data_IF_897628451210
#
_entry.id   IF_897628451210
#
_cell.length_a   1.000
_cell.length_b   1.000
_cell.length_c   1.000
_cell.angle_alpha   90.00
_cell.angle_beta   90.00
_cell.angle_gamma   90.00
#
_symmetry.space_group_name_H-M   'P 1'
#
loop_
_entity.id
_entity.type
_entity.pdbx_description
1 polymer ?
#
# COMPACT_ATOMS: atom_id res chain seq x y z
N UNK A 1 16.31 -3.21 13.52
CA UNK A 1 15.05 -2.78 13.70
C UNK A 1 15.35 -1.54 14.29
N UNK A 2 14.22 0.04 14.20
CA UNK A 2 14.38 0.96 15.17
C UNK A 2 13.93 0.17 16.17
N UNK A 3 14.36 1.45 17.25
CA UNK A 3 14.40 1.54 18.70
C UNK A 3 12.88 2.22 18.75
N UNK A 4 13.03 3.19 18.02
CA UNK A 4 11.83 3.83 18.33
C UNK A 4 10.54 3.65 17.33
N UNK A 5 10.14 2.27 16.80
CA UNK A 5 9.55 2.13 16.01
C UNK A 5 8.10 0.97 16.75
N UNK A 6 6.87 1.82 17.30
CA UNK A 6 5.51 1.24 17.81
C UNK A 6 5.52 -0.34 17.58
N UNK A 7 5.05 -0.77 18.47
CA UNK A 7 4.74 -2.24 18.76
C UNK A 7 3.59 -2.38 18.55
N UNK A 8 2.48 -3.54 17.49
CA UNK A 8 1.38 -4.06 17.99
C UNK A 8 1.11 -5.07 18.98
N UNK A 9 0.85 -4.69 20.54
CA UNK A 9 0.94 -5.27 21.33
C UNK A 9 -0.60 -6.20 21.14
N UNK A 10 -0.44 -7.13 21.53
CA UNK A 10 -1.30 -8.29 21.79
C UNK A 10 -3.41 -7.78 22.18
N UNK A 11 -3.29 -6.95 22.79
CA UNK A 11 -4.22 -6.33 23.14
C UNK A 11 -4.97 -5.71 21.52
N UNK A 12 -3.99 -5.02 21.03
CA UNK A 12 -4.28 -4.30 19.41
C UNK A 12 -5.15 -5.01 18.29
N UNK A 13 -4.63 -6.53 18.58
CA UNK A 13 -5.14 -7.68 17.74
C UNK A 13 -6.60 -7.82 18.24
N UNK A 14 -6.81 -7.75 19.50
CA UNK A 14 -7.78 -8.01 20.41
C UNK A 14 -9.20 -7.05 19.82
N UNK A 15 -8.97 -5.74 20.29
CA UNK A 15 -9.86 -4.46 19.59
C UNK A 15 -9.90 -4.32 18.05
N UNK A 16 -8.76 -4.71 17.36
CA UNK A 16 -9.27 -4.79 15.89
C UNK A 16 -10.27 -5.46 15.51
N UNK A 17 -10.09 -6.67 16.08
CA UNK A 17 -11.54 -7.71 15.78
C UNK A 17 -12.77 -7.71 16.74
N UNK A 18 -12.73 -7.17 17.72
CA UNK A 18 -13.63 -6.35 18.18
C UNK A 18 -14.64 -5.45 17.98
N UNK A 19 -14.11 -4.63 17.38
CA UNK A 19 -14.20 -2.91 16.86
C UNK A 19 -14.68 -3.59 15.55
N UNK A 20 -14.55 -4.18 14.25
CA UNK A 20 -14.68 -4.83 12.95
C UNK A 20 -16.61 -5.80 13.66
N UNK A 21 -16.31 -6.42 14.62
CA UNK A 21 -17.30 -7.22 14.90
C UNK A 21 -18.85 -5.97 14.61
N UNK A 22 -18.20 -4.87 16.07
CA UNK A 22 -19.04 -4.21 16.74
C UNK A 22 -19.60 -3.14 15.61
N UNK A 23 -18.63 -2.81 14.80
CA UNK A 23 -19.26 -1.64 13.28
C UNK A 23 -20.09 -2.40 12.57
N UNK A 24 -20.28 -4.09 12.48
CA UNK A 24 -21.16 -4.57 11.51
C UNK A 24 -21.36 -4.09 10.15
N UNK A 25 -22.36 -3.58 9.78
CA UNK A 25 -22.30 -3.20 7.87
C UNK A 25 -21.14 -2.05 8.28
N UNK A 26 -21.05 -1.10 9.17
CA UNK A 26 -20.07 -0.32 8.70
C UNK A 26 -18.40 -0.12 8.86
N UNK A 27 -18.19 -1.77 8.98
CA UNK A 27 -16.88 -2.47 8.60
C UNK A 27 -16.02 -1.51 7.86
N UNK A 28 -14.35 -1.71 8.01
CA UNK A 28 -13.82 -1.06 7.02
C UNK A 28 -12.51 -2.31 6.37
N UNK A 29 -13.04 -3.57 6.71
CA UNK A 29 -12.52 -4.63 6.29
C UNK A 29 -11.30 -5.30 6.87
N UNK A 30 -10.97 -4.45 7.70
CA UNK A 30 -9.73 -5.13 7.95
C UNK A 30 -8.83 -5.89 8.41
N UNK A 31 -7.42 -6.45 8.15
CA UNK A 31 -6.92 -7.82 8.20
C UNK A 31 -6.96 -8.12 9.84
N UNK A 32 -7.39 -7.35 10.73
CA UNK A 32 -7.36 -8.26 12.28
C UNK A 32 -5.94 -8.47 12.73
N UNK A 33 -5.03 -7.65 12.58
CA UNK A 33 -3.36 -7.90 12.64
C UNK A 33 -3.80 -6.32 14.01
N UNK A 34 -4.51 -5.63 14.04
CA UNK A 34 -4.04 -4.72 15.23
C UNK A 34 -3.48 -3.55 14.64
N UNK A 35 -3.74 -2.89 13.42
CA UNK A 35 -2.70 -1.70 12.79
C UNK A 35 -3.44 -1.02 13.30
N UNK A 36 -4.71 -0.17 12.85
CA UNK A 36 -5.45 1.03 12.93
C UNK A 36 -5.51 0.95 14.73
N UNK A 37 -5.89 0.06 15.78
CA UNK A 37 -5.24 0.09 17.03
C UNK A 37 -3.87 1.17 17.69
N UNK A 38 -2.70 0.12 16.60
CA UNK A 38 -1.64 0.65 17.47
C UNK A 38 -1.53 1.91 16.83
N UNK A 39 -2.03 2.44 15.53
CA UNK A 39 -1.74 3.96 15.37
C UNK A 39 -2.26 4.55 15.88
N UNK A 40 -4.03 4.42 16.46
CA UNK A 40 -4.51 4.94 17.36
C UNK A 40 -3.65 5.40 18.55
N UNK A 41 -3.06 4.15 19.24
CA UNK A 41 -2.06 4.74 21.06
C UNK A 41 -1.20 5.47 20.40
N UNK A 42 -0.32 5.38 18.70
CA UNK A 42 0.70 6.59 18.49
C UNK A 42 -0.10 7.69 18.43
N UNK A 43 -1.38 7.90 17.99
CA UNK A 43 -1.67 9.48 18.16
C UNK A 43 -1.68 9.66 19.34
N UNK A 44 -2.58 9.17 19.92
CA UNK A 44 -2.89 9.33 21.22
C UNK A 44 -1.58 9.29 22.60
N UNK A 45 -0.88 9.42 22.15
CA UNK A 45 0.59 9.26 22.82
C UNK A 45 0.69 8.46 23.92
N UNK A 46 0.18 6.91 23.72
CA UNK A 46 -0.06 6.24 24.86
C UNK A 46 0.46 4.71 24.44
N UNK A 47 1.31 4.99 23.15
CA UNK A 47 1.88 3.78 22.45
C UNK A 47 2.94 3.13 22.81
N UNK A 48 3.26 1.92 23.11
CA UNK A 48 4.63 1.10 23.37
C UNK A 48 5.42 1.13 22.32
N UNK A 49 6.86 1.68 22.95
CA UNK A 49 7.94 1.56 21.68
C UNK A 49 9.04 0.36 21.93
N UNK A 50 9.48 0.07 20.91
CA UNK A 50 10.91 -0.79 20.80
C UNK A 50 11.40 -0.73 21.88
N UNK A 51 11.70 0.34 22.32
CA UNK A 51 13.28 0.74 23.52
C UNK A 51 12.24 0.40 24.85
N UNK A 52 11.19 0.92 24.51
CA UNK A 52 10.44 0.46 26.15
C UNK A 52 10.41 -1.02 26.64
N UNK A 53 10.54 -2.19 25.97
CA UNK A 53 10.70 -3.40 26.12
C UNK A 53 12.55 -3.90 26.84
N UNK A 54 12.76 -2.69 26.79
CA UNK A 54 13.83 -3.22 27.73
C UNK A 54 14.19 -2.40 28.79
N UNK A 55 13.04 -2.15 29.69
CA UNK A 55 13.09 -1.58 30.85
C UNK A 55 11.69 -2.09 31.52
N UNK A 56 11.44 -2.94 32.83
CA UNK A 56 10.62 -3.73 33.23
C UNK A 56 9.82 -3.06 33.94
N UNK A 57 9.65 -1.99 35.01
CA UNK A 57 9.52 -1.00 35.38
C UNK A 57 8.20 0.03 34.52
N UNK A 58 9.22 0.65 33.49
CA UNK A 58 8.55 1.47 32.21
C UNK A 58 7.57 0.72 31.77
N UNK A 59 7.84 0.00 31.20
CA UNK A 59 7.02 -0.84 30.19
C UNK A 59 5.84 -1.31 31.39
N UNK A 60 5.84 -2.02 32.26
CA UNK A 60 4.76 -2.32 33.14
C UNK A 60 3.89 -1.07 33.77
N UNK A 61 4.53 0.67 33.62
CA UNK A 61 3.59 1.28 33.47
C UNK A 61 2.76 1.96 32.78
N UNK A 62 3.39 1.89 31.35
CA UNK A 62 3.08 1.93 30.26
C UNK A 62 1.89 1.01 29.82
N UNK A 63 2.15 -0.46 29.84
CA UNK A 63 0.78 -1.36 30.05
C UNK A 63 0.10 -1.15 30.47
N UNK A 64 -0.19 -1.16 31.92
CA UNK A 64 -0.95 -0.27 32.55
C UNK A 64 -1.93 0.53 32.51
N UNK A 65 -1.45 1.39 31.84
CA UNK A 65 -1.86 2.89 31.50
C UNK A 65 -2.43 2.53 30.28
N UNK A 66 -2.22 1.73 28.93
CA UNK A 66 -2.84 1.74 28.08
C UNK A 66 -3.99 0.68 28.28
N UNK A 67 -3.91 -0.25 29.24
CA UNK A 67 -4.95 -1.23 29.32
C UNK A 67 -6.43 -0.58 29.98
N UNK A 68 -5.65 0.38 31.09
CA UNK A 68 -6.79 1.12 31.65
C UNK A 68 -8.03 1.26 31.32
N UNK A 69 -7.68 1.94 30.22
CA UNK A 69 -8.87 2.47 29.26
C UNK A 69 -9.13 1.24 28.31
N UNK A 70 -8.55 0.30 27.94
CA UNK A 70 -9.01 -0.71 26.97
C UNK A 70 -9.83 -1.77 27.80
N UNK A 71 -9.36 -1.90 28.57
CA UNK A 71 -10.34 -3.09 29.35
C UNK A 71 -11.54 -2.15 30.24
N UNK A 72 -11.53 -1.19 30.44
CA UNK A 72 -13.23 -0.51 30.26
C UNK A 72 -14.30 -0.64 29.20
N UNK A 73 -13.45 -0.74 27.61
CA UNK A 73 -13.98 -0.85 26.98
C UNK A 73 -14.01 -2.20 26.18
N UNK A 74 -13.40 -3.10 26.44
CA UNK A 74 -13.47 -4.57 26.39
C UNK A 74 -14.83 -5.00 27.27
N UNK A 75 -14.25 -4.59 28.50
CA UNK A 75 -15.74 -5.10 29.59
C UNK A 75 -17.05 -4.66 29.22
N UNK A 76 -17.32 -2.93 29.82
CA UNK A 76 -18.31 -2.44 29.14
C UNK A 76 -19.37 -2.53 27.79
N UNK A 77 -18.48 -2.16 26.30
CA UNK A 77 -18.79 -1.77 25.54
C UNK A 77 -19.01 -3.13 24.64
N UNK A 78 -18.03 -4.00 24.72
CA UNK A 78 -17.84 -5.66 23.87
C UNK A 78 -18.20 -6.49 24.77
N UNK A 79 -18.49 -6.59 25.82
CA UNK A 79 -18.82 -8.05 26.74
C UNK A 79 -17.53 -8.77 26.80
N UNK A 80 -16.42 -8.40 26.69
CA UNK A 80 -15.08 -9.29 26.85
C UNK A 80 -14.79 -9.34 28.03
N UNK A 81 -13.82 -10.22 28.25
CA UNK A 81 -12.53 -10.26 29.37
C UNK A 81 -11.74 -9.34 29.28
N UNK A 82 -11.65 -8.42 30.59
CA UNK A 82 -10.16 -7.84 30.36
C UNK A 82 -9.02 -8.49 29.76
N UNK A 83 -7.75 -7.66 29.54
CA UNK A 83 -6.43 -8.46 29.36
C UNK A 83 -6.01 -8.25 30.58
N UNK A 84 -5.12 -8.86 31.17
CA UNK A 84 -4.47 -8.67 32.21
C UNK A 84 -2.78 -8.25 31.87
N UNK A 85 -2.76 -6.91 32.65
CA UNK A 85 -1.53 -6.77 32.78
C UNK A 85 -0.07 -7.11 32.86
N UNK A 86 0.44 -8.32 33.94
CA UNK A 86 1.69 -8.43 34.31
C UNK A 86 1.34 -9.61 33.11
N UNK A 87 0.89 -10.44 32.59
CA UNK A 87 0.75 -11.47 31.39
C UNK A 87 1.54 -10.55 30.33
N UNK A 88 0.57 -9.65 30.11
CA UNK A 88 0.96 -8.68 28.78
C UNK A 88 2.72 -8.51 28.90
N UNK A 89 2.94 -7.62 29.92
CA UNK A 89 4.41 -7.19 30.48
C UNK A 89 5.04 -8.54 29.83
N UNK A 90 5.21 -9.26 31.00
CA UNK A 90 6.19 -10.26 31.15
C UNK A 90 5.73 -11.23 29.16
N UNK A 91 4.81 -11.10 28.46
CA UNK A 91 5.23 -11.20 27.56
C UNK A 91 6.15 -10.85 26.42
N UNK A 92 5.87 -9.16 26.91
CA UNK A 92 6.71 -8.42 25.50
C UNK A 92 7.82 -8.40 26.06
N UNK A 93 8.17 -8.57 27.28
CA UNK A 93 9.89 -8.73 27.76
C UNK A 93 10.37 -9.85 27.35
N UNK A 94 10.03 -10.90 27.54
CA UNK A 94 10.49 -12.15 26.58
C UNK A 94 10.55 -11.99 25.03
N UNK A 95 9.86 -11.03 25.00
CA UNK A 95 9.89 -10.86 22.98
C UNK A 95 10.86 -9.97 23.42
N UNK A 96 11.04 -8.68 24.02
CA UNK A 96 12.44 -7.59 24.15
C UNK A 96 13.68 -8.29 24.72
N UNK A 97 13.24 -9.24 25.15
CA UNK A 97 15.27 -10.15 25.08
C UNK A 97 15.71 -10.88 23.88
N UNK A 98 14.52 -11.42 23.01
CA UNK A 98 14.97 -11.90 22.04
C UNK A 98 15.24 -10.80 20.41
N UNK A 99 14.10 -9.83 20.70
CA UNK A 99 15.09 -8.83 19.42
C UNK A 99 15.99 -7.86 20.07
N UNK A 100 16.43 -8.30 21.06
CA UNK A 100 17.40 -6.84 21.53
C UNK A 100 18.95 -6.83 20.75
N UNK A 101 19.50 -7.75 20.14
CA UNK A 101 20.35 -7.91 19.33
C UNK A 101 20.52 -7.52 17.73
N UNK A 102 18.66 -6.94 17.18
CA UNK A 102 18.37 -6.22 16.27
C UNK A 102 17.58 -4.75 16.36
N UNK A 103 18.10 -4.25 17.43
CA UNK A 103 17.81 -2.79 17.61
C UNK A 103 19.05 -2.41 18.09
N UNK A 104 18.27 -0.52 16.96
CA UNK A 104 19.71 0.28 16.40
C UNK A 104 18.67 1.27 16.73
N UNK A 105 19.73 2.31 16.75
CA UNK A 105 19.26 3.74 16.21
C UNK A 105 18.96 3.99 14.81
N UNK A 106 18.41 3.68 13.84
CA UNK A 106 17.96 3.16 12.67
C UNK A 106 17.89 4.91 12.19
N UNK A 107 17.86 5.76 12.94
CA UNK A 107 17.93 7.00 12.18
C UNK A 107 19.10 7.62 11.89
N UNK A 108 20.11 7.16 13.31
CA UNK A 108 21.40 7.93 12.68
C UNK A 108 21.93 6.57 11.75
N UNK A 109 22.02 5.29 12.00
CA UNK A 109 22.55 4.38 10.79
C UNK A 109 22.32 4.95 9.42
N UNK A 110 21.06 5.29 9.13
CA UNK A 110 20.77 5.63 7.56
C UNK A 110 21.84 6.76 7.73
N UNK A 111 21.33 7.46 8.12
CA UNK A 111 22.01 9.27 7.96
C UNK A 111 23.64 8.73 7.15
N UNK A 112 24.40 7.96 8.62
CA UNK A 112 25.49 8.06 8.51
C UNK A 112 25.71 7.46 7.01
N UNK A 113 25.37 6.33 6.72
CA UNK A 113 25.28 5.61 5.36
C UNK A 113 24.82 6.56 4.18
N UNK A 114 24.05 7.69 4.59
CA UNK A 114 23.68 8.67 3.20
C UNK A 114 25.33 9.45 3.23
N UNK A 115 25.87 9.76 4.06
CA UNK A 115 26.77 11.32 4.53
C UNK A 115 28.16 10.31 4.08
N UNK A 116 28.29 8.95 4.02
CA UNK A 116 29.24 8.06 3.72
C UNK A 116 29.04 8.07 2.03
N UNK A 117 27.96 8.14 1.14
CA UNK A 117 27.70 8.21 -0.41
C UNK A 117 26.95 6.98 0.00
N UNK A 118 26.61 5.97 0.78
CA UNK A 118 25.99 4.68 0.10
C UNK A 118 24.53 4.70 -0.29
N UNK A 119 23.95 4.15 -1.39
CA UNK A 119 22.81 3.85 -1.66
C UNK A 119 22.11 3.50 -0.67
N UNK A 120 20.82 3.61 -0.60
CA UNK A 120 19.67 3.21 0.33
C UNK A 120 18.52 3.34 -0.47
N UNK A 121 17.93 2.27 -0.09
CA UNK A 121 16.78 2.02 -1.06
C UNK A 121 15.75 1.82 0.17
N UNK A 122 14.53 2.18 -0.15
CA UNK A 122 13.67 2.30 0.83
C UNK A 122 12.51 1.59 0.28
N UNK A 123 11.85 0.77 0.91
CA UNK A 123 11.16 -0.19 0.15
C UNK A 123 9.44 0.09 0.79
N UNK A 124 8.51 0.69 0.46
CA UNK A 124 6.98 0.93 0.98
C UNK A 124 6.26 -0.49 1.00
N UNK A 125 5.45 -0.04 2.01
CA UNK A 125 3.99 -1.33 1.67
C UNK A 125 2.89 -0.51 1.36
N UNK A 126 1.89 -1.57 0.76
CA UNK A 126 0.35 -1.19 0.55
C UNK A 126 0.09 -0.38 -0.88
N UNK A 127 -0.35 0.60 -0.77
CA UNK A 127 -0.47 1.57 -1.76
C UNK A 127 -1.03 2.90 -1.92
N UNK A 128 -0.41 3.68 -2.56
CA UNK A 128 -1.09 5.51 -2.50
C UNK A 128 -2.32 5.45 -2.26
N UNK A 129 -3.53 4.89 -3.06
CA UNK A 129 -4.81 4.59 -2.20
C UNK A 129 -5.55 4.47 -1.12
N UNK A 130 -4.53 3.74 -0.45
CA UNK A 130 -4.66 2.81 0.85
C UNK A 130 -4.09 4.10 2.12
N UNK A 131 -3.10 5.17 1.60
CA UNK A 131 -2.96 6.25 2.32
C UNK A 131 -3.78 7.29 3.06
N UNK A 132 -3.56 7.06 4.82
CA UNK A 132 -4.95 7.62 5.53
C UNK A 132 -5.20 9.31 5.08
N UNK A 133 -4.56 9.95 4.84
CA UNK A 133 -4.90 11.39 3.81
C UNK A 133 -4.45 11.28 2.33
N UNK A 134 -3.96 10.62 1.78
CA UNK A 134 -4.00 10.64 -0.01
C UNK A 134 -5.31 9.68 -0.52
N UNK A 135 -5.44 8.65 0.36
CA UNK A 135 -6.41 7.59 -0.02
C UNK A 135 -7.58 7.38 -0.28
N UNK A 136 -8.35 6.38 -0.60
CA UNK A 136 -9.75 6.52 -0.16
C UNK A 136 -10.50 6.40 1.07
N UNK A 137 -10.23 7.30 1.76
CA UNK A 137 -10.83 7.21 3.40
C UNK A 137 -12.18 7.31 3.12
N UNK A 138 -12.47 6.15 4.03
CA UNK A 138 -12.49 5.63 5.09
C UNK A 138 -11.43 4.22 5.01
N UNK A 139 -11.87 3.68 3.50
CA UNK A 139 -10.74 2.23 3.55
C UNK A 139 -9.84 3.12 2.70
N UNK A 140 -8.94 3.09 3.92
CA UNK A 140 -7.44 2.77 3.93
C UNK A 140 -6.64 2.24 5.26
N UNK A 141 -5.21 2.29 5.07
CA UNK A 141 -4.57 1.61 6.02
C UNK A 141 -4.79 3.23 6.72
N UNK A 142 -3.75 2.82 8.69
CA UNK A 142 -3.78 3.75 9.19
C UNK A 142 -2.27 4.39 9.08
N UNK A 143 -1.28 4.29 7.82
CA UNK A 143 -0.10 5.02 8.18
C UNK A 143 -0.15 5.58 6.48
N UNK A 144 1.06 6.00 6.15
CA UNK A 144 1.08 6.76 4.62
C UNK A 144 1.86 6.12 3.92
N UNK A 145 1.54 5.07 3.33
CA UNK A 145 2.34 4.31 2.24
C UNK A 145 3.10 5.05 1.32
N UNK A 146 2.26 6.69 1.18
CA UNK A 146 3.07 7.51 0.29
C UNK A 146 4.38 7.73 0.64
N UNK A 147 5.47 8.18 -0.33
CA UNK A 147 6.78 8.20 -0.32
C UNK A 147 7.26 9.71 0.77
N UNK A 148 6.52 10.17 1.17
CA UNK A 148 6.94 11.22 2.29
C UNK A 148 6.88 10.18 3.83
N UNK A 149 6.23 9.10 3.71
CA UNK A 149 6.12 7.88 4.74
C UNK A 149 7.72 7.03 5.03
N UNK A 150 8.52 7.23 4.04
CA UNK A 150 9.62 6.95 4.16
C UNK A 150 10.28 7.72 5.23
N UNK A 151 10.46 9.51 5.26
CA UNK A 151 10.75 10.07 5.44
C UNK A 151 10.79 10.47 7.29
N UNK A 152 9.10 10.35 7.77
CA UNK A 152 8.60 10.36 8.81
C UNK A 152 8.98 9.18 9.79
N UNK A 153 9.12 7.79 9.11
CA UNK A 153 9.17 6.65 9.75
C UNK A 153 10.60 5.96 9.58
N UNK A 154 11.68 6.94 8.83
CA UNK A 154 12.83 6.46 9.21
C UNK A 154 13.74 7.46 10.01
N UNK A 155 13.19 8.82 9.91
CA UNK A 155 14.06 10.24 10.35
C UNK A 155 15.08 10.70 9.02
N UNK A 156 14.91 10.07 7.96
CA UNK A 156 15.86 10.62 6.81
C UNK A 156 14.88 11.74 6.52
N UNK A 157 15.89 12.98 6.17
CA UNK A 157 15.56 14.04 5.54
C UNK A 157 15.18 14.29 3.99
N UNK A 158 13.47 14.84 4.03
CA UNK A 158 13.09 14.62 2.18
C UNK A 158 14.11 15.52 0.91
N UNK A 159 15.01 15.86 1.85
CA UNK A 159 16.07 16.48 0.46
C UNK A 159 16.97 15.50 0.33
N UNK A 160 17.49 14.09 1.18
CA UNK A 160 18.25 13.00 1.08
C UNK A 160 17.50 12.21 0.02
N UNK A 161 16.09 12.26 -0.27
CA UNK A 161 15.63 11.11 -1.10
C UNK A 161 15.80 11.39 -2.46
N UNK A 162 16.25 11.26 -3.60
CA UNK A 162 17.20 11.57 -4.86
C UNK A 162 15.94 10.69 -5.72
N UNK A 163 15.16 9.47 -5.98
CA UNK A 163 14.57 9.23 -6.68
C UNK A 163 13.16 8.49 -5.83
N UNK A 164 12.27 8.40 -6.35
CA UNK A 164 10.77 7.79 -5.76
C UNK A 164 10.18 7.23 -7.52
N UNK A 165 9.88 6.05 -7.05
CA UNK A 165 9.87 4.95 -7.44
C UNK A 165 8.73 3.92 -7.60
N UNK A 166 7.89 4.74 -8.39
CA UNK A 166 5.99 3.65 -8.26
C UNK A 166 6.43 2.58 -8.98
N UNK A 167 5.73 1.51 -8.31
CA UNK A 167 5.29 0.06 -9.55
C UNK A 167 3.83 0.28 -9.51
N UNK A 168 3.62 0.23 -10.76
CA UNK A 168 2.39 0.11 -11.12
C UNK A 168 1.99 -1.13 -11.70
N UNK A 169 1.11 -1.89 -12.02
CA UNK A 169 0.39 -2.74 -12.60
C UNK A 169 0.01 -2.30 -14.31
N UNK A 170 -0.38 -2.92 -15.15
CA UNK A 170 -1.25 -2.42 -16.46
C UNK A 170 -2.76 -2.83 -16.36
N UNK A 171 -3.12 -2.78 -14.93
CA UNK A 171 -4.01 -2.72 -14.82
C UNK A 171 -4.32 -2.68 -13.27
N UNK A 172 -5.79 -2.43 -12.86
CA UNK A 172 -5.69 -2.14 -11.18
C UNK A 172 -6.13 -3.14 -10.64
N UNK A 173 -6.08 -3.02 -9.56
CA UNK A 173 -6.45 -4.19 -8.34
C UNK A 173 -6.59 -3.92 -6.59
N UNK A 174 -7.79 -3.42 -6.35
CA UNK A 174 -8.00 -4.09 -5.25
C UNK A 174 -8.28 -4.66 -4.15
N UNK A 175 -7.50 -5.02 -2.76
CA UNK A 175 -8.69 -5.60 -1.93
C UNK A 175 -9.37 -5.00 -0.52
N UNK A 176 -10.53 -5.51 -0.18
CA UNK A 176 -11.31 -4.39 0.88
C UNK A 176 -12.37 -4.12 -0.09
N UNK A 177 -12.99 -3.49 1.13
CA UNK A 177 -14.18 -2.36 0.37
C UNK A 177 -13.34 -0.78 0.35
N UNK A 178 -14.67 0.03 -0.40
CA UNK A 178 -14.25 0.84 -0.88
C UNK A 178 -14.38 1.10 -2.40
N UNK A 179 -14.44 2.86 -3.20
CA UNK A 179 -14.67 3.13 -4.31
C UNK A 179 -13.46 2.57 -5.46
N UNK A 180 -13.91 2.18 -6.78
CA UNK A 180 -13.60 1.00 -7.31
C UNK A 180 -13.78 1.86 -9.01
N UNK A 181 -13.61 2.73 -9.74
CA UNK A 181 -14.82 3.14 -10.51
C UNK A 181 -14.13 2.15 -11.79
N UNK A 182 -13.33 1.76 -11.91
CA UNK A 182 -13.27 0.99 -13.20
C UNK A 182 -13.03 -0.34 -12.57
N UNK A 183 -13.33 -1.26 -12.09
CA UNK A 183 -14.00 -2.26 -11.34
C UNK A 183 -14.65 -2.74 -12.06
N UNK A 184 -14.57 -4.17 -13.17
CA UNK A 184 -15.01 -4.69 -13.55
C UNK A 184 -16.11 -6.26 -12.78
N UNK A 185 -16.67 -6.25 -13.80
CA UNK A 185 -17.89 -7.68 -13.05
C UNK A 185 -18.45 -8.70 -14.22
N UNK A 186 -18.26 -9.78 -13.93
CA UNK A 186 -19.02 -10.77 -14.92
C UNK A 186 -16.86 -10.95 -15.57
N UNK A 187 -17.29 -11.60 -16.68
CA UNK A 187 -16.22 -12.61 -17.18
C UNK A 187 -14.44 -11.34 -17.49
N UNK A 188 -14.81 -10.16 -17.97
CA UNK A 188 -13.28 -9.59 -18.13
C UNK A 188 -12.72 -9.64 -16.38
N UNK A 189 -13.63 -8.95 -15.30
CA UNK A 189 -12.86 -9.09 -14.21
C UNK A 189 -12.23 -10.49 -13.65
N UNK A 190 -13.19 -11.33 -14.27
CA UNK A 190 -12.64 -13.16 -13.48
C UNK A 190 -11.51 -13.14 -14.70
N UNK A 191 -11.74 -12.56 -15.64
CA UNK A 191 -10.13 -12.82 -16.66
C UNK A 191 -9.56 -12.65 -16.08
N UNK A 192 -9.07 -11.58 -15.69
CA UNK A 192 -7.95 -10.70 -15.34
C UNK A 192 -7.82 -10.69 -13.94
N UNK A 193 -8.57 -11.70 -13.60
CA UNK A 193 -8.04 -12.08 -12.17
C UNK A 193 -7.59 -13.68 -12.09
N UNK A 194 -8.13 -14.50 -12.79
CA UNK A 194 -7.22 -15.60 -13.28
C UNK A 194 -5.96 -15.62 -14.16
N UNK A 195 -5.68 -14.61 -15.07
CA UNK A 195 -4.80 -14.92 -15.94
C UNK A 195 -3.63 -14.06 -15.03
N UNK A 196 -4.22 -13.21 -14.05
CA UNK A 196 -2.79 -12.15 -12.98
C UNK A 196 -2.88 -12.87 -11.89
N UNK A 197 -3.30 -14.14 -12.20
CA UNK A 197 -3.18 -14.61 -10.23
C UNK A 197 -3.78 -13.95 -9.46
N UNK A 198 -4.63 -13.16 -9.65
CA UNK A 198 -5.42 -12.01 -8.02
C UNK A 198 -5.79 -12.33 -7.19
N UNK A 199 -4.99 -13.20 -6.34
CA UNK A 199 -5.49 -13.72 -5.20
C UNK A 199 -4.42 -13.46 -4.00
N UNK A 200 -5.17 -12.92 -2.45
CA UNK A 200 -4.64 -12.65 -1.58
C UNK A 200 -3.20 -13.76 -1.12
N UNK A 201 -2.30 -13.79 -0.87
CA UNK A 201 -1.21 -14.34 -0.67
C UNK A 201 -1.23 -15.28 0.89
N UNK A 202 -1.72 -14.37 1.75
CA UNK A 202 -1.64 -15.21 2.92
C UNK A 202 -3.47 -15.51 2.76
N UNK A 203 -4.37 -15.03 2.43
CA UNK A 203 -5.22 -15.67 2.81
C UNK A 203 -6.44 -16.03 1.64
N UNK A 204 -5.51 -16.15 0.37
CA UNK A 204 -6.57 -16.89 -0.77
C UNK A 204 -7.52 -15.94 -1.32
N UNK A 205 -7.87 -14.72 -0.79
CA UNK A 205 -9.19 -13.94 -1.42
C UNK A 205 -9.02 -13.15 -2.32
N UNK A 206 -10.24 -12.96 -3.22
CA UNK A 206 -10.05 -12.98 -4.62
C UNK A 206 -9.76 -11.35 -4.83
N UNK A 207 -8.91 -10.81 -5.41
CA UNK A 207 -8.84 -9.44 -5.41
C UNK A 207 -9.65 -8.99 -6.43
N UNK A 208 -10.38 -7.86 -6.48
CA UNK A 208 -11.39 -6.96 -7.22
C UNK A 208 -10.27 -6.45 -8.41
N UNK A 209 -10.78 -6.25 -9.82
CA UNK A 209 -9.73 -6.24 -11.03
C UNK A 209 -10.41 -5.35 -11.82
N UNK A 210 -10.07 -4.10 -12.16
CA UNK A 210 -10.32 -3.41 -13.27
C UNK A 210 -9.34 -2.72 -14.21
N UNK A 211 -9.63 -2.22 -15.44
CA UNK A 211 -8.95 -1.57 -16.30
C UNK A 211 -7.71 -0.86 -15.72
N UNK A 212 -6.86 -0.20 -16.78
CA UNK A 212 -5.64 0.55 -15.80
C UNK A 212 -6.95 1.92 -15.81
N UNK A 213 -6.06 2.66 -14.73
CA UNK A 213 -6.70 4.33 -14.20
C UNK A 213 -5.84 5.11 -13.92
N UNK A 214 -5.88 5.70 -15.11
CA UNK A 214 -4.78 6.54 -15.45
C UNK A 214 -4.94 8.41 -14.69
N UNK A 215 -6.37 8.50 -14.16
CA UNK A 215 -6.46 9.70 -13.46
C UNK A 215 -5.92 9.03 -11.92
N UNK A 216 -6.12 7.79 -11.48
CA UNK A 216 -5.68 7.59 -9.91
C UNK A 216 -3.63 7.22 -10.69
N UNK A 217 -3.10 6.77 -11.42
CA UNK A 217 -2.14 7.12 -11.65
C UNK A 217 -1.25 8.46 -11.55
N UNK A 218 -1.95 9.30 -12.74
CA UNK A 218 -1.58 10.54 -12.41
C UNK A 218 -1.38 11.52 -10.82
N UNK A 219 -2.87 11.30 -9.99
CA UNK A 219 -2.49 12.09 -8.31
C UNK A 219 -1.58 11.08 -7.48
N UNK A 220 -1.44 9.60 -7.87
CA UNK A 220 0.14 8.93 -7.68
C UNK A 220 1.05 9.51 -7.77
N UNK A 221 1.15 9.72 -8.68
CA UNK A 221 2.70 10.35 -9.20
C UNK A 221 3.16 11.09 -8.93
N UNK A 222 1.68 12.57 -8.95
CA UNK A 222 1.82 14.18 -7.90
C UNK A 222 2.17 13.86 -6.41
N UNK A 223 1.14 12.92 -5.95
CA UNK A 223 1.73 12.93 -4.08
C UNK A 223 2.83 12.32 -4.10
N UNK A 224 3.24 11.24 -4.57
CA UNK A 224 4.65 10.89 -4.37
C UNK A 224 5.88 11.58 -5.10
N UNK A 225 5.44 12.72 -5.96
CA UNK A 225 6.72 12.87 -6.32
C UNK A 225 7.59 11.86 -7.06
N UNK A 226 6.59 11.08 -8.03
CA UNK A 226 7.49 10.04 -8.95
C UNK A 226 8.50 10.46 -9.69
N UNK A 227 9.53 9.98 -9.94
CA UNK A 227 10.06 10.36 -11.12
C UNK A 227 10.59 9.12 -11.61
N UNK A 228 10.16 7.90 -11.69
CA UNK A 228 10.30 6.87 -12.28
C UNK A 228 8.95 5.63 -12.32
N UNK A 229 8.57 5.18 -13.38
CA UNK A 229 7.43 3.86 -12.75
C UNK A 229 8.05 2.62 -13.07
N UNK A 230 7.64 1.41 -12.56
CA UNK A 230 8.07 0.20 -12.91
C UNK A 230 6.63 -0.37 -13.43
N UNK A 231 6.49 -0.60 -14.71
CA UNK A 231 5.37 -1.10 -15.02
C UNK A 231 5.02 -2.74 -15.17
N UNK A 232 4.24 -3.22 -14.28
CA UNK A 232 4.18 -4.66 -13.97
C UNK A 232 3.16 -5.25 -15.01
N UNK A 233 2.76 -6.43 -15.00
CA UNK A 233 1.79 -7.40 -15.40
C UNK A 233 1.27 -6.88 -16.91
N UNK A 234 2.19 -6.67 -17.46
CA UNK A 234 2.16 -6.03 -19.27
C UNK A 234 1.43 -7.59 -20.20
N UNK A 235 2.31 -8.59 -19.53
CA UNK A 235 2.20 -10.55 -19.47
C UNK A 235 0.31 -10.24 -19.79
N UNK A 236 -0.29 -9.92 -18.41
CA UNK A 236 -1.68 -10.26 -18.25
C UNK A 236 -2.18 -10.39 -19.28
N UNK A 237 -2.04 -8.82 -19.90
CA UNK A 237 -2.94 -8.42 -21.05
C UNK A 237 -2.91 -8.94 -22.90
N UNK A 238 -1.90 -9.74 -22.82
CA UNK A 238 -2.01 -10.75 -24.22
C UNK A 238 -2.72 -11.18 -24.43
N UNK A 239 -3.39 -11.64 -25.52
CA UNK A 239 -4.26 -12.02 -25.93
C UNK A 239 -5.77 -11.15 -26.41
N UNK A 240 -5.81 -10.39 -25.69
CA UNK A 240 -7.06 -8.85 -25.68
C UNK A 240 -6.55 -8.58 -26.93
N UNK A 241 -7.89 -8.32 -27.65
CA UNK A 241 -8.03 -7.15 -28.89
C UNK A 241 -8.41 -5.44 -28.60
N UNK A 242 -8.67 -5.54 -27.64
CA UNK A 242 -8.74 -4.14 -27.20
C UNK A 242 -8.61 -3.87 -25.71
N UNK A 243 -8.11 -2.98 -25.35
CA UNK A 243 -7.25 -2.81 -23.98
C UNK A 243 -7.97 -1.35 -23.63
N UNK A 244 -9.08 -0.95 -22.55
CA UNK A 244 -9.76 0.46 -21.93
C UNK A 244 -8.73 0.82 -21.13
N UNK A 245 -8.78 2.07 -20.82
CA UNK A 245 -7.87 2.89 -20.25
C UNK A 245 -8.58 4.22 -19.42
N UNK A 246 -9.23 4.18 -18.44
CA UNK A 246 -9.70 5.42 -17.95
C UNK A 246 -8.80 6.30 -18.02
N UNK A 247 -9.06 7.49 -18.43
CA UNK A 247 -8.69 8.62 -18.66
C UNK A 247 -8.97 9.54 -18.09
N UNK A 248 -10.40 10.04 -17.58
CA UNK A 248 -11.48 10.65 -16.36
C UNK A 248 -12.10 10.12 -16.59
N UNK A 249 -13.43 10.62 -15.59
CA UNK A 249 -14.18 10.33 -14.93
C UNK A 249 -15.57 10.91 -15.30
N UNK A 250 -16.90 10.36 -15.44
CA UNK A 250 -18.12 11.28 -15.31
C UNK A 250 -18.73 11.64 -13.74
N UNK A 251 -18.91 12.27 -13.45
CA UNK A 251 -19.62 12.29 -11.75
C UNK A 251 -20.55 13.35 -12.20
N UNK A 252 -21.87 12.84 -11.93
CA UNK A 252 -23.02 13.36 -12.23
C UNK A 252 -23.18 14.17 -13.55
N UNK A 253 -23.00 13.60 -14.33
CA UNK A 253 -22.39 14.11 -15.97
C UNK A 253 -21.82 15.50 -16.26
N UNK A 254 -20.84 15.93 -15.08
CA UNK A 254 -19.48 16.50 -15.76
C UNK A 254 -18.46 15.41 -15.32
N UNK A 255 -17.28 16.30 -16.38
CA UNK A 255 -15.90 15.26 -16.63
C UNK A 255 -15.21 16.37 -15.66
N UNK A 256 -14.61 15.14 -14.98
CA UNK A 256 -13.40 15.34 -14.47
C UNK A 256 -11.95 14.71 -14.62
N UNK A 257 -11.31 15.22 -15.22
CA UNK A 257 -9.71 14.95 -15.76
C UNK A 257 -8.81 14.58 -14.61
N UNK A 258 -8.95 15.14 -13.06
CA UNK A 258 -8.46 14.92 -11.98
C UNK A 258 -9.44 13.98 -11.21
N UNK A 259 -8.65 13.69 -10.01
CA UNK A 259 -9.33 12.61 -9.16
C UNK A 259 -9.95 13.34 -8.13
N UNK A 260 -11.58 13.33 -7.79
CA UNK A 260 -12.47 13.75 -6.96
C UNK A 260 -11.82 13.96 -5.40
N UNK A 261 -11.52 14.66 -5.05
CA UNK A 261 -11.10 14.64 -3.50
C UNK A 261 -11.96 14.70 -2.51
N UNK A 262 -13.76 14.59 -2.82
CA UNK A 262 -14.67 14.38 -2.13
C UNK A 262 -15.37 12.70 -2.26
N UNK A 263 -15.08 12.14 -1.25
CA UNK A 263 -15.13 10.47 -1.54
C UNK A 263 -16.72 10.13 -1.80
N UNK A 264 -17.34 10.71 -1.37
CA UNK A 264 -19.07 10.74 -2.48
C UNK A 264 -19.23 10.85 -3.48
N UNK A 265 -18.06 11.62 -4.37
CA UNK A 265 -18.09 11.90 -5.71
C UNK A 265 -17.23 11.01 -6.04
N UNK A 266 -16.14 10.77 -5.48
CA UNK A 266 -15.49 9.66 -6.16
C UNK A 266 -16.10 8.32 -6.10
N UNK A 267 -16.97 8.16 -4.98
CA UNK A 267 -17.81 6.57 -5.22
C UNK A 267 -19.10 6.26 -5.94
N UNK A 268 -19.59 7.44 -7.08
CA UNK A 268 -20.42 7.70 -7.98
C UNK A 268 -19.39 7.70 -8.89
N UNK A 269 -18.51 8.11 -8.99
CA UNK A 269 -17.26 8.34 -10.43
C UNK A 269 -17.58 7.19 -11.74
N UNK A 270 -17.92 7.62 -12.60
CA UNK A 270 -18.31 6.36 -13.82
C UNK A 270 -16.58 6.59 -14.76
N UNK A 271 -15.97 5.63 -15.01
CA UNK A 271 -14.81 5.71 -16.17
C UNK A 271 -14.69 6.52 -16.97
N UNK A 272 -14.66 7.39 -18.02
CA UNK A 272 -14.68 7.55 -19.25
C UNK A 272 -13.08 6.75 -19.82
N UNK A 273 -13.69 6.05 -20.72
CA UNK A 273 -12.12 5.35 -21.10
C UNK A 273 -11.79 5.52 -22.47
N UNK A 274 -10.93 5.52 -22.67
CA UNK A 274 -9.87 5.34 -24.55
C UNK A 274 -9.45 3.87 -24.52
N UNK A 275 -9.73 3.38 -25.81
CA UNK A 275 -9.70 1.98 -26.31
C UNK A 275 -8.46 2.17 -26.79
N UNK A 276 -6.86 1.35 -26.73
CA UNK A 276 -5.79 0.93 -27.29
C UNK A 276 -6.41 0.12 -28.07
N UNK A 277 -5.44 -0.67 -29.21
CA UNK A 277 -5.59 -2.14 -29.93
C UNK A 277 -4.56 -2.85 -28.77
N UNK A 278 -5.07 -3.98 -28.58
CA UNK A 278 -3.92 -4.76 -27.63
C UNK A 278 -3.29 -5.51 -28.81
N UNK A 279 -2.88 -6.97 -28.53
CA UNK A 279 -1.65 -7.74 -28.75
C UNK A 279 -2.22 -9.22 -28.42
N UNK A 280 -1.49 -10.01 -29.57
CA UNK A 280 -1.35 -11.16 -29.09
C UNK A 280 -0.32 -12.46 -28.93
N UNK A 281 0.87 -11.87 -29.07
CA UNK A 281 2.47 -12.14 -28.91
C UNK A 281 2.48 -12.48 -27.34
N UNK A 282 3.00 -13.65 -26.99
CA UNK A 282 3.70 -13.79 -26.08
C UNK A 282 4.98 -12.98 -25.83
N UNK A 283 4.87 -11.88 -24.73
CA UNK A 283 6.04 -10.91 -24.56
C UNK A 283 7.10 -11.45 -23.39
N UNK A 284 6.87 -12.81 -22.99
CA UNK A 284 7.31 -13.01 -21.64
C UNK A 284 8.71 -13.27 -21.80
N UNK A 285 9.39 -13.67 -22.95
CA UNK A 285 10.73 -13.61 -23.70
C UNK A 285 11.68 -12.28 -23.97
N UNK A 286 10.80 -11.29 -24.05
CA UNK A 286 11.14 -10.01 -24.86
C UNK A 286 11.42 -9.28 -23.68
N UNK A 287 12.96 -8.87 -23.95
CA UNK A 287 13.85 -8.48 -23.52
C UNK A 287 14.47 -6.47 -23.65
N UNK A 288 14.16 -6.54 -25.37
CA UNK A 288 14.17 -5.08 -25.41
C UNK A 288 12.92 -4.50 -25.49
N UNK A 289 12.11 -3.32 -25.58
CA UNK A 289 11.50 -2.17 -25.55
C UNK A 289 10.81 -2.58 -27.32
N UNK A 290 12.49 -2.28 -28.11
CA UNK A 290 11.62 -2.32 -29.80
C UNK A 290 11.48 -3.80 -30.39
N UNK A 291 11.69 -4.50 -29.66
CA UNK A 291 11.27 -6.10 -29.78
C UNK A 291 9.46 -6.38 -29.06
N UNK A 292 8.99 -5.70 -28.60
CA UNK A 292 7.57 -5.59 -28.50
C UNK A 292 6.24 -5.58 -29.43
N UNK A 293 5.27 -6.34 -29.64
CA UNK A 293 4.47 -5.66 -30.53
C UNK A 293 4.22 -3.81 -30.84
N UNK A 294 4.13 -3.61 -31.54
CA UNK A 294 3.62 -2.12 -31.85
C UNK A 294 2.97 -1.62 -30.88
N UNK A 295 1.70 -2.01 -31.04
CA UNK A 295 0.54 -2.14 -30.07
C UNK A 295 0.64 -2.10 -29.14
N UNK A 296 1.66 -2.98 -27.94
CA UNK A 296 2.12 -3.21 -26.71
C UNK A 296 2.91 -1.80 -26.20
N UNK A 297 4.24 -1.43 -27.42
CA UNK A 297 4.68 -0.54 -27.65
C UNK A 297 4.22 0.74 -27.38
N UNK A 298 2.76 1.00 -28.22
CA UNK A 298 2.03 1.94 -28.05
C UNK A 298 1.32 2.08 -26.20
N UNK A 299 0.76 1.41 -26.28
CA UNK A 299 -0.13 1.27 -24.67
C UNK A 299 0.66 1.56 -23.60
N UNK A 300 1.79 1.28 -24.00
CA UNK A 300 3.15 1.69 -22.65
C UNK A 300 3.42 3.15 -23.15
N UNK A 301 3.72 3.74 -24.15
CA UNK A 301 4.31 5.31 -24.24
C UNK A 301 2.89 5.95 -23.75
N UNK A 302 1.52 5.53 -23.87
CA UNK A 302 0.46 6.37 -23.41
C UNK A 302 -0.18 5.84 -21.95
N UNK A 303 0.61 4.88 -21.72
CA UNK A 303 0.02 4.76 -19.99
C UNK A 303 1.23 5.80 -19.71
N UNK A 304 2.41 5.87 -20.00
CA UNK A 304 3.65 7.61 -19.65
C UNK A 304 2.86 8.20 -19.41
N UNK A 305 2.50 8.73 -21.27
CA UNK A 305 1.83 9.79 -21.16
C UNK A 305 0.71 10.92 -20.26
N UNK A 306 -0.70 9.35 -20.22
CA UNK A 306 -0.93 10.01 -19.20
C UNK A 306 -0.71 9.85 -17.66
N UNK A 307 0.06 9.44 -17.44
CA UNK A 307 0.86 9.08 -15.88
C UNK A 307 1.47 10.36 -15.78
N UNK A 308 1.90 10.90 -16.48
CA UNK A 308 2.75 11.79 -16.28
C UNK A 308 4.31 11.56 -16.10
N UNK A 309 4.34 10.44 -15.50
CA UNK A 309 6.02 10.16 -15.48
C UNK A 309 6.28 8.85 -16.43
N UNK A 310 7.19 8.78 -16.41
CA UNK A 310 8.24 8.05 -17.35
C UNK A 310 8.54 6.37 -16.89
N UNK A 311 8.10 5.46 -17.45
CA UNK A 311 7.84 4.33 -17.70
C UNK A 311 9.47 3.51 -17.79
N UNK A 312 10.14 2.90 -16.86
CA UNK A 312 11.81 3.28 -16.75
C UNK A 312 11.85 1.54 -16.88
N UNK A 313 11.04 0.34 -15.95
CA UNK A 313 11.48 -0.51 -16.07
C UNK A 313 9.71 -0.97 -16.43
N UNK A 314 10.07 -2.43 -16.94
CA UNK A 314 8.82 -2.85 -17.50
C UNK A 314 8.64 -4.66 -17.55
N UNK A 315 8.30 -4.55 -16.40
CA UNK A 315 7.40 -6.67 -16.06
C UNK A 315 6.85 -7.23 -17.27
N UNK A 316 7.61 -8.16 -17.69
CA UNK A 316 6.82 -8.94 -18.91
C UNK A 316 6.39 -10.30 -18.76
N UNK A 317 6.95 -10.61 -17.35
CA UNK A 317 5.75 -12.35 -16.92
C UNK A 317 6.88 -12.37 -15.48
N UNK A 318 5.91 -13.29 -14.95
CA UNK A 318 6.64 -13.14 -13.31
C UNK A 318 8.20 -13.91 -12.90
N UNK A 319 8.92 -13.62 -13.72
CA UNK A 319 10.05 -14.25 -13.24
C UNK A 319 10.75 -13.08 -13.07
N UNK A 320 12.11 -13.28 -12.22
CA UNK A 320 12.85 -12.23 -12.28
C UNK A 320 13.72 -11.36 -13.20
N UNK A 321 13.71 -12.20 -14.35
CA UNK A 321 14.33 -11.90 -15.68
C UNK A 321 13.35 -11.55 -16.13
N UNK A 322 11.95 -11.33 -16.22
CA UNK A 322 11.25 -11.40 -17.26
C UNK A 322 11.02 -9.85 -17.30
N UNK A 323 12.05 -8.97 -17.06
CA UNK A 323 12.10 -7.36 -17.33
C UNK A 323 12.56 -6.84 -19.19
N UNK A 324 12.34 -5.93 -19.27
CA UNK A 324 12.80 -4.89 -20.14
C UNK A 324 13.52 -3.51 -19.31
N UNK A 325 14.70 -3.42 -19.21
CA UNK A 325 14.58 -1.81 -18.72
C UNK A 325 14.96 -0.93 -19.63
N UNK A 326 14.50 0.18 -19.75
CA UNK A 326 14.44 1.54 -20.69
C UNK A 326 14.93 2.14 -20.11
N UNK A 327 14.93 2.54 -18.66
CA UNK A 327 15.89 3.60 -18.09
C UNK A 327 17.01 2.80 -16.69
N UNK A 328 18.00 3.37 -16.55
CA UNK A 328 18.80 3.10 -15.02
C UNK A 328 17.82 3.92 -13.57
N UNK A 329 17.53 2.81 -12.91
CA UNK A 329 17.16 3.22 -11.70
C UNK A 329 18.02 3.78 -10.74
N UNK A 330 19.33 3.96 -10.95
CA UNK A 330 20.31 3.45 -9.85
C UNK A 330 21.80 4.15 -9.86
N UNK A 331 21.45 5.04 -11.08
CA UNK A 331 22.47 6.67 -11.62
C UNK A 331 22.07 7.63 -10.89
#
# INVERSE_FOLDING_TARGET
>A
MSESAHIIAPYHRVLDKVTERFLGKHKIGTTGRGIGPAYADKINRVGIRVHDLFNAEHLHDKVEASLHQKNQMLVKLYNRRPIDVDQTTDELLKLGERLKPYVANTSLVLNKALDEGKTVLFEGGQATMLDVDHGTYPFVTSSNPTAGGACTGTGVGPTKITRVIGVSKAYVTRVGEGPFPTELFGEDGDWLRAQGHEYGVTTGRPRRCGWFDAVVNRYASQVNGLTDIVLTKLDVLTGLQEIPICVAYDVNGERHDDMPTDQAEFAVAKPIYETMPGWTEDISQVHDFNDLPQTCQDYVKRLEELSGCRISVIGTGPQRDHIIQINSLVD
#
